data_IF_797386012951
#
_entry.id   IF_797386012951
#
_cell.length_a   1.000
_cell.length_b   1.000
_cell.length_c   1.000
_cell.angle_alpha   90.00
_cell.angle_beta   90.00
_cell.angle_gamma   90.00
#
_symmetry.space_group_name_H-M   'P 1'
#
loop_
_entity.id
_entity.type
_entity.pdbx_description
1 polymer ?
#
# COMPACT_ATOMS: atom_id res chain seq x y z
N UNK A 1 -6.03 6.38 9.61
CA UNK A 1 -6.67 4.87 10.04
C UNK A 1 -6.79 3.89 8.74
N UNK A 2 -7.35 4.13 8.00
CA UNK A 2 -7.06 3.44 6.34
C UNK A 2 -5.51 3.07 6.30
N UNK A 3 -4.44 3.81 6.36
CA UNK A 3 -2.99 3.80 6.43
C UNK A 3 -2.56 2.76 7.45
N UNK A 4 -2.89 3.35 8.71
CA UNK A 4 -2.16 2.29 10.08
C UNK A 4 -2.65 0.80 9.61
N UNK A 5 -3.86 0.35 9.27
CA UNK A 5 -4.47 -0.65 8.85
C UNK A 5 -3.58 -1.54 8.09
N UNK A 6 -3.63 -0.80 6.60
CA UNK A 6 -2.49 -1.43 5.50
C UNK A 6 -1.21 -1.71 6.17
N UNK A 7 -0.73 -0.48 7.03
CA UNK A 7 0.94 -0.89 7.36
C UNK A 7 0.56 -2.22 8.16
N UNK A 8 -0.05 -2.19 8.76
CA UNK A 8 -0.22 -3.71 10.18
C UNK A 8 -0.41 -4.63 9.31
N UNK A 9 -1.04 -5.00 8.01
CA UNK A 9 -1.43 -6.10 6.94
C UNK A 9 -0.18 -6.43 6.41
N UNK A 10 0.89 -5.53 5.97
CA UNK A 10 1.87 -5.31 5.23
C UNK A 10 3.03 -5.41 5.93
N UNK A 11 3.00 -5.39 7.34
CA UNK A 11 4.14 -5.03 7.64
C UNK A 11 3.91 -5.47 9.40
N UNK A 12 3.65 -6.67 9.41
CA UNK A 12 4.64 -7.33 11.32
C UNK A 12 5.84 -6.50 11.19
N UNK A 13 6.89 -7.59 11.84
CA UNK A 13 8.31 -7.36 12.74
C UNK A 13 9.31 -7.47 11.22
N UNK A 14 8.96 -6.68 10.25
CA UNK A 14 9.93 -6.47 8.86
C UNK A 14 10.38 -6.05 8.86
N UNK A 15 12.00 -6.21 8.10
CA UNK A 15 13.48 -5.56 8.40
C UNK A 15 13.52 -4.45 7.05
N UNK A 16 12.49 -3.86 6.95
CA UNK A 16 12.18 -3.18 5.72
C UNK A 16 12.58 -1.72 5.99
N UNK A 17 13.07 -0.74 5.68
CA UNK A 17 13.72 0.50 5.92
C UNK A 17 12.20 1.39 5.75
N UNK A 18 11.87 1.75 7.21
CA UNK A 18 10.18 2.60 7.22
C UNK A 18 10.01 3.47 6.27
N UNK A 19 10.98 4.04 5.67
CA UNK A 19 10.26 4.89 4.65
C UNK A 19 9.38 4.08 3.55
N UNK A 20 10.10 2.87 3.13
CA UNK A 20 9.42 2.17 2.35
C UNK A 20 8.01 1.71 2.26
N UNK A 21 8.33 1.26 3.79
CA UNK A 21 6.84 0.51 4.35
C UNK A 21 5.59 1.94 4.60
N UNK A 22 5.88 2.44 4.96
CA UNK A 22 5.21 3.44 5.15
C UNK A 22 4.52 3.97 3.61
N UNK A 23 5.26 4.16 2.84
CA UNK A 23 5.36 4.19 1.16
C UNK A 23 4.41 3.11 0.84
N UNK A 24 4.68 1.57 1.16
CA UNK A 24 3.74 1.20 0.67
C UNK A 24 1.79 0.55 1.24
N UNK A 25 1.93 1.32 2.81
CA UNK A 25 0.94 1.28 3.42
C UNK A 25 0.00 2.61 2.60
N UNK A 26 0.72 3.40 2.31
CA UNK A 26 0.00 4.89 1.71
C UNK A 26 -0.15 4.30 0.20
N UNK A 27 0.33 3.62 -0.06
CA UNK A 27 -0.15 3.19 -1.67
C UNK A 27 -0.95 2.29 -1.43
N UNK A 28 -1.52 1.43 -0.41
CA UNK A 28 -2.74 1.04 -0.56
C UNK A 28 -4.09 1.70 0.42
N UNK A 29 -3.14 2.48 0.77
CA UNK A 29 -4.98 3.18 1.51
C UNK A 29 -5.75 4.47 -0.07
N UNK A 30 -4.68 4.66 -0.83
CA UNK A 30 -4.58 5.68 -1.61
C UNK A 30 -5.63 4.77 -3.03
N UNK A 31 -5.40 3.69 -2.92
CA UNK A 31 -6.10 2.22 -3.90
C UNK A 31 -7.59 2.42 -3.23
N UNK A 32 -7.27 1.81 -1.85
CA UNK A 32 -9.04 1.68 -1.65
C UNK A 32 -9.64 3.07 -1.35
N UNK A 33 -8.88 4.04 -1.19
CA UNK A 33 -9.48 5.63 -1.11
C UNK A 33 -10.35 6.10 -2.13
N UNK A 34 -9.97 6.01 -3.32
CA UNK A 34 -10.09 5.68 -4.82
C UNK A 34 -11.50 4.78 -4.69
N UNK A 35 -11.00 3.26 -4.52
CA UNK A 35 -12.42 2.52 -5.01
C UNK A 35 -13.73 3.16 -3.92
N UNK A 36 -13.63 3.74 -2.80
CA UNK A 36 -14.42 3.74 -1.94
C UNK A 36 -15.21 5.60 -2.87
N UNK A 37 -14.30 5.87 -3.67
CA UNK A 37 -14.95 7.02 -3.77
C UNK A 37 -14.14 8.66 -2.98
N UNK A 38 -13.38 8.25 -2.49
CA UNK A 38 -12.75 9.34 -1.57
C UNK A 38 -12.09 10.16 -2.05
N UNK A 39 -11.71 11.43 -1.40
CA UNK A 39 -10.69 12.30 -2.04
C UNK A 39 -9.10 11.82 -1.80
N UNK A 40 -8.68 11.08 -2.46
CA UNK A 40 -7.13 11.03 -1.97
C UNK A 40 -5.80 11.88 -2.36
N UNK A 41 -6.11 13.04 -2.75
CA UNK A 41 -5.10 13.85 -3.93
C UNK A 41 -4.04 14.49 -3.27
N UNK A 42 -4.04 13.93 -1.44
CA UNK A 42 -3.17 14.04 -0.51
C UNK A 42 -1.84 13.12 -0.69
N UNK A 43 -2.04 11.56 -1.04
CA UNK A 43 -1.42 10.62 -0.73
C UNK A 43 -1.01 10.04 -2.17
N UNK A 44 -0.10 11.26 -2.88
CA UNK A 44 0.79 11.04 -4.32
C UNK A 44 1.52 11.55 -4.13
N UNK A 45 2.64 10.50 -4.04
CA UNK A 45 4.08 10.42 -4.89
C UNK A 45 4.68 8.68 -4.36
N UNK A 46 4.57 7.84 -4.27
CA UNK A 46 5.40 6.28 -3.72
C UNK A 46 6.50 6.33 -4.51
N UNK A 47 5.77 5.96 -5.48
CA UNK A 47 6.83 6.15 -7.08
C UNK A 47 8.50 6.51 -6.78
N UNK A 48 8.59 8.05 -6.74
CA UNK A 48 9.72 8.17 -6.44
C UNK A 48 10.60 7.66 -4.62
N UNK A 49 10.44 6.63 -3.98
CA UNK A 49 11.08 5.90 -2.89
C UNK A 49 11.32 4.77 -3.38
N UNK A 50 11.52 4.51 -4.80
CA UNK A 50 11.48 3.25 -4.97
C UNK A 50 12.29 3.32 -6.43
N UNK A 51 12.69 4.52 -6.87
CA UNK A 51 13.48 4.73 -8.17
C UNK A 51 14.97 3.98 -7.92
N UNK A 52 15.82 3.84 -7.36
CA UNK A 52 16.57 3.40 -7.17
C UNK A 52 16.65 1.85 -6.81
N UNK A 53 15.59 1.13 -6.96
CA UNK A 53 15.60 -0.28 -6.00
C UNK A 53 15.72 -1.15 -7.28
N UNK A 54 15.89 -2.12 -7.07
CA UNK A 54 16.13 -2.95 -8.59
C UNK A 54 14.64 -3.45 -9.03
N UNK A 55 14.00 -3.29 -10.01
CA UNK A 55 13.04 -3.77 -10.77
C UNK A 55 11.95 -4.77 -10.15
N UNK A 56 13.05 -6.06 -9.95
CA UNK A 56 12.21 -7.08 -9.77
C UNK A 56 12.10 -7.33 -7.96
N UNK A 57 12.91 -6.20 -7.05
CA UNK A 57 11.82 -5.70 -5.72
C UNK A 57 10.58 -5.07 -6.02
N UNK A 58 10.68 -4.00 -6.91
CA UNK A 58 9.48 -3.13 -7.09
C UNK A 58 8.31 -3.85 -7.73
N UNK A 59 8.65 -4.97 -8.45
CA UNK A 59 7.63 -5.78 -8.86
C UNK A 59 6.92 -6.20 -7.52
N UNK A 60 7.64 -7.12 -6.51
CA UNK A 60 7.31 -7.47 -5.41
C UNK A 60 6.17 -6.79 -4.39
N UNK A 61 6.99 -5.66 -4.36
CA UNK A 61 6.17 -4.25 -3.98
C UNK A 61 4.85 -4.20 -3.84
N UNK A 62 4.97 -3.91 -5.73
CA UNK A 62 3.97 -4.21 -6.14
C UNK A 62 2.47 -4.93 -5.49
N UNK A 63 3.25 -6.36 -5.95
CA UNK A 63 2.45 -7.41 -5.77
C UNK A 63 2.14 -7.25 -4.59
N UNK A 64 2.53 -7.30 -3.26
CA UNK A 64 2.06 -7.25 -1.97
C UNK A 64 0.71 -6.09 -1.85
N UNK A 65 1.24 -4.88 -2.41
CA UNK A 65 0.04 -3.26 -2.37
C UNK A 65 -1.01 -4.30 -3.02
N UNK A 66 -1.26 -5.13 -4.25
CA UNK A 66 -2.55 -5.51 -5.14
C UNK A 66 -3.05 -5.89 -4.29
N UNK A 67 -2.44 -7.03 -3.68
CA UNK A 67 -2.52 -8.35 -2.44
C UNK A 67 -3.79 -7.57 -1.74
N UNK A 68 -2.97 -6.93 -0.81
CA UNK A 68 -3.29 -6.41 0.27
C UNK A 68 -4.40 -5.12 0.08
N UNK A 69 -4.48 -4.29 -1.48
CA UNK A 69 -5.51 -3.89 -1.71
C UNK A 69 -6.88 -5.03 -1.85
N UNK A 70 -6.92 -6.00 -2.52
CA UNK A 70 -7.70 -6.78 -3.20
C UNK A 70 -8.39 -7.40 -1.55
N UNK A 71 -7.71 -7.91 -0.77
CA UNK A 71 -8.34 -8.54 0.91
C UNK A 71 -9.71 -7.49 1.31
N UNK A 72 -8.69 -6.00 1.26
CA UNK A 72 -9.22 -5.64 1.62
C UNK A 72 -10.50 -5.04 1.12
N UNK A 73 -10.81 -4.96 -0.44
CA UNK A 73 -11.93 -4.90 -1.16
C UNK A 73 -13.15 -5.88 -0.92
N UNK A 74 -12.28 -7.23 -0.59
CA UNK A 74 -13.11 -8.30 -0.55
C UNK A 74 -13.53 -8.08 0.79
N UNK A 75 -13.00 -7.64 1.83
CA UNK A 75 -13.37 -7.56 3.50
C UNK A 75 -14.65 -6.58 2.97
N UNK A 76 -14.65 -5.32 2.55
CA UNK A 76 -15.66 -4.14 2.17
C UNK A 76 -16.92 -5.02 1.52
N UNK A 77 -17.08 -5.82 0.27
CA UNK A 77 -18.11 -6.38 -0.55
C UNK A 77 -18.56 -7.30 0.50
N UNK A 78 -18.53 -7.67 1.66
CA UNK A 78 -19.16 -8.63 2.74
C UNK A 78 -19.02 -10.15 1.89
N UNK A 79 -18.38 -10.74 1.19
CA UNK A 79 -18.57 -12.33 1.30
C UNK A 79 -18.30 -13.35 2.22
#
# INVERSE_FOLDING_TARGET
MIHEYAHTLLHGDVDAERSKREVEAEAVANVLGRYCGLDTSGSTFYLAAWESDDPEVVRDRFGRISRTAEELIDALEGT
#
